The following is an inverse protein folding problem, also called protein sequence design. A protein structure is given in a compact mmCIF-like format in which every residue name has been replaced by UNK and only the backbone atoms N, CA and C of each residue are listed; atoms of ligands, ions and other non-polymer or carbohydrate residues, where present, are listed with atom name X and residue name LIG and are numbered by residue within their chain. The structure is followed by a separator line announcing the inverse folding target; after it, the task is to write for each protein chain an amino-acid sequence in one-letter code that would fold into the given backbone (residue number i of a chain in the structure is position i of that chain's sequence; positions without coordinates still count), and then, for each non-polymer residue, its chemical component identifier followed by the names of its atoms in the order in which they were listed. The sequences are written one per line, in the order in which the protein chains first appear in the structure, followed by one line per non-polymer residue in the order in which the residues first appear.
data_IF_472146200313
#
_entry.id   IF_472146200313
#
_cell.length_a   1.000
_cell.length_b   1.000
_cell.length_c   1.000
_cell.angle_alpha   90.00
_cell.angle_beta   90.00
_cell.angle_gamma   90.00
#
_symmetry.space_group_name_H-M   'P 1'
#
loop_
_entity.id
_entity.type
_entity.pdbx_description
1 polymer ?
#
# COMPACT_ATOMS: atom_id res chain seq x y z
N UNK A 1 -22.53 -5.32 -20.75
CA UNK A 1 -21.10 -5.34 -21.53
C UNK A 1 -19.72 -5.56 -20.56
N UNK A 2 -20.30 -6.75 -19.88
CA UNK A 2 -18.94 -7.22 -19.09
C UNK A 2 -17.73 -6.74 -19.33
N UNK A 3 -17.50 -6.99 -20.91
CA UNK A 3 -16.12 -7.19 -21.56
C UNK A 3 -15.29 -5.89 -21.17
N UNK A 4 -16.21 -4.82 -21.16
CA UNK A 4 -16.05 -3.25 -21.15
C UNK A 4 -15.75 -2.68 -19.70
N UNK A 5 -16.46 -3.66 -19.04
CA UNK A 5 -16.47 -3.07 -17.82
C UNK A 5 -15.06 -3.72 -17.08
N UNK A 6 -14.72 -4.93 -17.43
CA UNK A 6 -13.67 -5.81 -17.07
C UNK A 6 -11.86 -4.99 -18.08
N UNK A 7 -12.25 -4.31 -18.97
CA UNK A 7 -10.98 -3.52 -19.54
C UNK A 7 -10.77 -1.98 -18.84
N UNK A 8 -11.84 -1.83 -18.26
CA UNK A 8 -12.20 -0.03 -16.86
C UNK A 8 -11.66 -0.51 -15.84
N UNK A 9 -11.72 -2.06 -15.31
CA UNK A 9 -11.49 -2.40 -14.27
C UNK A 9 -9.58 -2.28 -14.27
N UNK A 10 -9.34 -3.15 -15.23
CA UNK A 10 -7.89 -3.40 -15.81
C UNK A 10 -6.87 -2.06 -15.49
N UNK A 11 -7.92 -1.23 -16.53
CA UNK A 11 -7.19 0.44 -16.69
C UNK A 11 -6.77 0.74 -15.61
N UNK A 12 -8.32 0.78 -14.46
CA UNK A 12 -8.20 1.21 -12.95
C UNK A 12 -7.11 0.77 -12.07
N UNK A 13 -7.28 -0.92 -12.38
CA UNK A 13 -6.18 -1.13 -11.65
C UNK A 13 -4.33 -0.85 -11.78
N UNK A 14 -3.88 -0.74 -12.89
CA UNK A 14 -2.85 0.06 -13.53
C UNK A 14 -2.41 0.96 -13.20
N UNK A 15 -3.33 2.11 -13.47
CA UNK A 15 -3.46 3.69 -12.95
C UNK A 15 -3.08 3.77 -11.39
N UNK A 16 -4.20 3.04 -10.59
CA UNK A 16 -4.11 2.85 -9.29
C UNK A 16 -2.62 2.43 -8.53
N UNK A 17 -1.99 1.17 -9.15
CA UNK A 17 -0.94 0.79 -8.90
C UNK A 17 0.30 1.98 -8.72
N UNK A 18 0.48 2.24 -10.48
CA UNK A 18 1.71 3.29 -10.30
C UNK A 18 1.38 4.93 -9.34
N UNK A 19 0.03 4.90 -9.43
CA UNK A 19 -0.33 6.33 -8.49
C UNK A 19 0.46 5.51 -6.95
N UNK A 20 0.02 5.08 -6.77
CA UNK A 20 0.45 4.83 -5.29
C UNK A 20 1.34 3.92 -5.15
N UNK A 21 2.20 3.34 -5.94
CA UNK A 21 3.70 2.90 -5.72
C UNK A 21 4.54 4.27 -5.73
N UNK A 22 4.29 5.03 -6.90
CA UNK A 22 5.06 6.47 -6.69
C UNK A 22 4.76 7.46 -5.34
N UNK A 23 3.91 7.25 -4.86
CA UNK A 23 3.47 8.18 -3.81
C UNK A 23 4.00 7.13 -2.36
N UNK A 24 3.59 5.88 -2.16
CA UNK A 24 4.28 4.67 -1.22
C UNK A 24 6.06 5.70 -1.14
N UNK A 25 7.14 5.30 -2.46
CA UNK A 25 8.00 5.65 -2.54
C UNK A 25 8.55 6.52 -2.06
N UNK A 26 7.54 7.57 -2.60
CA UNK A 26 8.34 9.56 -1.86
C UNK A 26 8.31 9.12 -0.56
N UNK A 27 6.60 9.23 -0.05
CA UNK A 27 6.05 8.91 1.53
C UNK A 27 7.37 8.08 2.25
N UNK A 28 8.44 7.02 1.88
CA UNK A 28 9.53 6.33 2.13
C UNK A 28 10.62 7.56 2.88
N UNK A 29 11.06 7.75 1.18
CA UNK A 29 12.21 8.72 1.55
C UNK A 29 11.83 10.22 2.24
N UNK A 30 10.76 10.98 2.15
CA UNK A 30 10.55 11.88 2.39
C UNK A 30 9.81 12.16 4.18
N UNK A 31 8.91 11.07 4.78
CA UNK A 31 8.32 11.21 5.78
C UNK A 31 9.11 11.43 6.57
N UNK A 32 10.49 10.74 7.27
CA UNK A 32 11.34 11.59 8.06
C UNK A 32 12.04 12.36 8.17
N UNK A 33 12.36 13.45 7.18
CA UNK A 33 13.31 14.46 7.10
C UNK A 33 11.92 15.03 7.00
N UNK A 34 10.91 15.06 6.79
CA UNK A 34 9.60 15.99 6.80
C UNK A 34 8.98 15.99 8.25
N UNK A 35 8.99 15.11 9.27
CA UNK A 35 8.85 15.15 10.74
C UNK A 35 10.05 15.86 11.37
N UNK A 36 10.97 15.57 10.51
CA UNK A 36 12.58 16.30 11.75
C UNK A 36 12.04 18.34 11.40
N UNK A 37 11.80 18.48 9.99
CA UNK A 37 11.71 19.98 9.90
C UNK A 37 10.31 20.70 11.01
N UNK A 38 8.64 19.55 11.05
CA UNK A 38 7.87 20.13 11.20
C UNK A 38 8.10 20.15 12.72
N UNK A 39 8.57 19.17 13.12
CA UNK A 39 8.49 18.79 14.70
C UNK A 39 9.65 18.37 15.65
N UNK A 40 10.48 18.19 15.03
CA UNK A 40 11.91 18.22 15.34
C UNK A 40 12.11 16.74 15.76
N UNK A 41 13.54 16.73 15.47
CA UNK A 41 14.54 14.98 15.82
C UNK A 41 13.33 14.19 16.34
N UNK A 42 13.03 14.87 18.05
CA UNK A 42 12.65 13.78 18.88
C UNK A 42 11.69 13.33 18.17
N UNK A 43 10.58 13.13 17.49
CA UNK A 43 9.57 12.66 17.00
C UNK A 43 10.08 11.89 15.33
N UNK A 44 11.37 11.69 15.33
CA UNK A 44 11.58 10.57 14.07
C UNK A 44 10.63 9.10 14.67
N UNK A 45 10.00 8.52 13.56
CA UNK A 45 9.88 7.34 13.23
C UNK A 45 11.12 6.38 13.22
N UNK A 46 11.31 5.21 13.71
CA UNK A 46 11.96 4.08 13.28
C UNK A 46 11.73 3.83 11.64
N UNK A 47 12.77 3.03 11.03
CA UNK A 47 13.08 3.01 9.68
C UNK A 47 11.78 2.00 9.70
N UNK A 48 11.77 0.87 10.06
CA UNK A 48 11.04 -0.20 10.17
C UNK A 48 9.52 0.28 10.37
N UNK A 49 8.85 1.11 11.35
CA UNK A 49 7.35 1.40 11.19
C UNK A 49 7.45 2.73 9.87
N UNK A 50 8.20 3.32 9.36
CA UNK A 50 8.02 3.82 8.05
C UNK A 50 7.70 3.10 6.83
N UNK A 51 8.30 1.88 6.88
CA UNK A 51 8.59 0.73 5.88
C UNK A 51 7.35 -0.13 6.42
N UNK A 52 6.51 -0.28 6.98
CA UNK A 52 5.45 -0.73 7.69
C UNK A 52 4.16 0.13 7.18
N UNK A 53 4.65 1.24 7.39
CA UNK A 53 3.66 2.35 6.81
C UNK A 53 3.16 2.57 5.61
N UNK A 54 4.25 2.51 4.62
CA UNK A 54 4.54 2.55 3.56
C UNK A 54 3.69 1.30 2.30
N UNK A 55 4.12 0.33 3.05
CA UNK A 55 3.25 -1.03 2.61
C UNK A 55 2.23 -0.83 3.29
N UNK A 56 1.51 -0.66 3.94
CA UNK A 56 0.22 -0.53 4.03
C UNK A 56 -0.96 0.51 3.36
N UNK A 57 -0.21 1.59 3.27
CA UNK A 57 -0.57 2.75 2.15
C UNK A 57 -0.26 2.29 0.42
N UNK A 58 0.33 1.79 0.27
CA UNK A 58 0.91 0.61 -1.04
C UNK A 58 -0.59 0.06 -1.54
N UNK A 59 -0.49 -0.95 -0.20
CA UNK A 59 -1.75 -2.42 -0.26
C UNK A 59 -3.21 -1.58 -0.45
N UNK A 60 -3.62 -0.49 0.80
CA UNK A 60 -4.78 0.17 0.67
C UNK A 60 -4.89 0.50 -0.92
N UNK A 61 -4.26 1.33 -1.46
CA UNK A 61 -4.15 1.74 -2.70
C UNK A 61 -4.54 0.93 -4.14
N UNK A 62 -3.83 -0.10 -4.13
CA UNK A 62 -3.86 -1.47 -5.08
C UNK A 62 -5.47 -2.03 -4.78
N UNK A 63 -5.92 -2.25 -3.15
CA UNK A 63 -7.25 -2.62 -2.91
C UNK A 63 -8.37 -1.82 -3.36
N UNK A 64 -8.50 -0.52 -3.52
CA UNK A 64 -9.05 0.35 -3.88
C UNK A 64 -10.05 0.44 -4.63
N UNK A 65 -9.43 -0.09 -6.17
CA UNK A 65 -9.69 -0.48 -7.62
C UNK A 65 -11.45 -1.64 -6.90
N UNK A 66 -10.71 -2.57 -6.58
CA UNK A 66 -11.55 -3.77 -6.06
C UNK A 66 -12.44 -3.04 -5.19
N UNK A 67 -12.72 -2.19 -4.17
CA UNK A 67 -13.46 -2.07 -3.13
C UNK A 67 -14.58 -1.09 -4.14
N UNK A 68 -14.19 -0.35 -4.99
CA UNK A 68 -15.35 0.41 -5.86
C UNK A 68 -15.54 0.04 -6.82
N UNK A 69 -15.28 -1.38 -7.49
CA UNK A 69 -16.02 -1.82 -8.80
C UNK A 69 -16.85 -3.00 -7.21
N UNK A 70 -16.17 -3.39 -6.61
CA UNK A 70 -17.25 -4.75 -5.79
C UNK A 70 -18.91 -3.92 -5.31
N UNK A 71 -18.24 -2.66 -5.21
CA UNK A 71 -19.13 -1.78 -4.56
C UNK A 71 -20.39 -0.87 -5.60
N UNK A 72 -19.78 -0.90 -6.73
CA UNK A 72 -20.37 -0.26 -7.92
C UNK A 72 -21.51 -1.47 -8.66
N UNK A 73 -20.85 -2.38 -8.24
CA UNK A 73 -21.42 -3.99 -8.70
C UNK A 73 -22.62 -4.83 -7.93
N UNK A 74 -22.88 -4.15 -7.01
CA UNK A 74 -23.82 -4.44 -6.08
C UNK A 74 -23.39 -5.77 -5.11
N UNK A 75 -22.43 -6.02 -5.16
CA UNK A 75 -21.71 -7.41 -5.05
C UNK A 75 -21.52 -7.63 -3.27
N UNK A 76 -22.40 -7.15 -2.20
CA UNK A 76 -22.21 -6.45 -0.91
C UNK A 76 -22.64 -8.17 -0.40
N UNK A 77 -23.65 -8.70 -0.77
CA UNK A 77 -24.13 -9.81 -0.35
C UNK A 77 -23.31 -11.10 -0.06
N UNK A 78 -22.34 -10.79 -1.20
CA UNK A 78 -21.56 -12.47 -1.48
C UNK A 78 -20.39 -12.48 -0.25
N UNK A 79 -20.20 -11.24 0.48
CA UNK A 79 -18.55 -10.89 1.73
C UNK A 79 -18.86 -10.11 2.64
N UNK A 80 -20.82 -10.24 2.99
CA UNK A 80 -21.28 -9.29 3.89
C UNK A 80 -20.48 -9.50 5.44
N UNK A 81 -19.90 -10.49 5.59
CA UNK A 81 -19.57 -10.58 6.68
C UNK A 81 -17.83 -10.17 6.35
N UNK A 82 -17.31 -9.95 5.66
CA UNK A 82 -15.59 -9.74 5.29
C UNK A 82 -15.22 -8.36 6.28
N UNK A 83 -16.03 -7.48 6.28
CA UNK A 83 -15.19 -6.70 7.26
C UNK A 83 -15.21 -6.94 8.95
N UNK A 84 -16.43 -7.64 9.22
CA UNK A 84 -16.23 -8.43 10.46
C UNK A 84 -15.21 -8.93 10.65
N UNK A 85 -14.86 -10.20 9.95
CA UNK A 85 -13.70 -10.77 9.87
C UNK A 85 -12.31 -10.01 10.00
N UNK A 86 -12.22 -8.89 8.99
CA UNK A 86 -11.28 -8.18 8.73
C UNK A 86 -11.22 -7.40 9.99
N UNK A 87 -11.90 -6.99 10.63
CA UNK A 87 -11.56 -6.25 12.17
C UNK A 87 -11.48 -7.06 13.33
N UNK A 88 -11.73 -8.66 13.81
CA UNK A 88 -11.51 -9.49 14.66
C UNK A 88 -9.82 -9.55 13.70
N UNK A 89 -9.71 -10.30 13.00
CA UNK A 89 -8.43 -10.59 12.68
C UNK A 89 -7.17 -9.21 12.78
N UNK A 90 -8.02 -8.31 12.11
CA UNK A 90 -6.63 -6.86 13.02
C UNK A 90 -6.80 -6.75 14.27
N UNK A 91 -7.85 -6.64 15.21
CA UNK A 91 -7.75 -6.72 16.39
C UNK A 91 -6.99 -7.89 17.11
N UNK A 92 -7.30 -8.99 16.69
CA UNK A 92 -6.58 -9.65 17.38
C UNK A 92 -4.89 -9.94 16.93
N UNK A 93 -4.61 -9.68 15.92
CA UNK A 93 -2.70 -9.50 15.32
C UNK A 93 -2.51 -8.44 15.92
N UNK A 94 -3.13 -7.45 15.67
CA UNK A 94 -2.24 -5.90 16.77
C UNK A 94 -2.39 -5.97 18.20
N UNK A 95 -3.18 -6.96 19.22
CA UNK A 95 -2.67 -7.27 20.45
C UNK A 95 -2.00 -7.95 20.83
N UNK A 96 -1.89 -8.85 20.05
CA UNK A 96 -0.59 -9.49 20.08
C UNK A 96 0.72 -9.42 19.57
N UNK A 97 0.54 -8.12 18.15
CA UNK A 97 1.99 -7.77 18.16
C UNK A 97 2.34 -6.80 18.95
N UNK A 98 1.52 -6.21 19.59
CA UNK A 98 1.59 -4.63 20.00
C UNK A 98 2.91 -4.92 21.58
N UNK A 99 2.40 -6.12 21.81
CA UNK A 99 2.93 -6.75 23.41
C UNK A 99 4.65 -6.53 22.68
N UNK A 100 4.87 -7.15 21.59
CA UNK A 100 6.18 -7.42 21.62
C UNK A 100 6.94 -6.55 20.13
N UNK A 101 6.32 -5.97 19.45
CA UNK A 101 6.79 -4.99 18.53
C UNK A 101 6.33 -3.32 18.68
N UNK A 102 5.86 -3.12 19.93
CA UNK A 102 4.94 -1.89 20.04
C UNK A 102 4.59 -1.18 19.15
N UNK A 103 4.56 -0.42 18.75
CA UNK A 103 4.14 0.53 17.36
C UNK A 103 4.20 -0.33 16.07
N UNK A 104 5.03 -0.59 15.77
CA UNK A 104 5.28 -1.64 14.80
C UNK A 104 4.09 -2.67 14.58
N UNK A 105 4.17 -3.41 15.61
CA UNK A 105 3.01 -4.37 15.86
C UNK A 105 1.55 -4.19 15.36
N UNK A 106 1.16 -3.05 15.56
CA UNK A 106 0.10 -2.75 15.41
C UNK A 106 -0.29 -2.01 13.53
N UNK A 107 0.48 -1.89 13.12
CA UNK A 107 1.08 -1.96 11.45
C UNK A 107 0.57 -3.37 10.90
N UNK A 108 1.42 -3.88 11.45
CA UNK A 108 1.83 -4.98 11.20
C UNK A 108 0.49 -6.10 11.28
N UNK A 109 -0.23 -5.82 12.43
CA UNK A 109 -2.12 -6.54 12.39
C UNK A 109 -2.71 -5.69 11.12
N UNK A 110 -2.57 -4.60 11.01
CA UNK A 110 -3.79 -4.00 9.71
C UNK A 110 -3.54 -4.71 8.17
N UNK A 111 -1.31 -4.99 8.53
CA UNK A 111 -1.29 -5.31 7.04
C UNK A 111 -1.91 -6.46 7.15
N UNK A 112 -1.42 -7.71 8.24
CA UNK A 112 -1.69 -9.28 8.13
C UNK A 112 -3.57 -9.40 7.97
N UNK A 113 -4.38 -8.52 8.53
CA UNK A 113 -5.86 -8.87 8.28
C UNK A 113 -5.79 -8.10 6.34
N UNK A 114 -5.57 -7.04 6.06
CA UNK A 114 -5.88 -6.80 4.61
C UNK A 114 -5.22 -7.61 3.83
N UNK A 115 -4.05 -8.23 4.11
CA UNK A 115 -3.64 -9.44 3.24
C UNK A 115 -4.26 -10.47 3.49
N UNK A 116 -5.23 -11.50 3.89
CA UNK A 116 -5.57 -12.25 4.42
C UNK A 116 -7.16 -11.77 4.04
N UNK A 117 -7.78 -10.53 3.54
CA UNK A 117 -8.98 -10.82 3.83
C UNK A 117 -9.29 -9.80 2.20
N UNK A 118 -9.00 -8.17 2.24
CA UNK A 118 -9.44 -7.67 1.09
C UNK A 118 -8.78 -7.76 0.18
N UNK A 119 -7.28 -8.69 0.28
CA UNK A 119 -6.13 -8.58 -1.10
C UNK A 119 -6.81 -9.52 -1.43
N UNK A 120 -7.76 -10.67 -1.47
CA UNK A 120 -8.28 -11.55 -1.80
C UNK A 120 -9.74 -11.96 -1.92
N UNK A 121 -10.66 -11.35 -1.30
CA UNK A 121 -11.78 -11.72 -1.14
C UNK A 121 -12.17 -10.82 -2.01
N UNK A 122 -12.18 -9.28 -2.69
CA UNK A 122 -13.11 -8.71 -3.15
C UNK A 122 -12.73 -9.04 -5.13
N UNK A 123 -11.45 -9.12 -5.19
CA UNK A 123 -10.97 -9.64 -6.92
C UNK A 123 -11.82 -11.03 -7.42
N UNK A 124 -11.95 -11.73 -6.28
CA UNK A 124 -12.12 -13.27 -6.67
C UNK A 124 -13.64 -13.31 -6.39
N UNK A 125 -14.50 -12.38 -5.36
CA UNK A 125 -15.79 -12.02 -5.85
C UNK A 125 -16.01 -12.07 -7.15
N UNK A 126 -15.54 -10.54 -7.37
CA UNK A 126 -15.64 -9.80 -8.70
C UNK A 126 -15.42 -10.45 -10.14
N UNK A 127 -14.10 -11.90 -10.12
CA UNK A 127 -14.31 -12.48 -11.06
C UNK A 127 -15.10 -13.68 -10.98
N UNK A 128 -15.66 -14.26 -9.76
CA UNK A 128 -16.27 -15.34 -9.85
C UNK A 128 -17.66 -15.25 -10.59
N UNK A 129 -18.18 -13.53 -9.97
CA UNK A 129 -19.47 -13.30 -9.71
C UNK A 129 -20.18 -12.35 -11.24
N UNK A 130 -19.23 -11.69 -11.34
CA UNK A 130 -19.78 -10.66 -12.38
C UNK A 130 -18.76 -10.90 -13.26
N UNK A 131 -17.57 -11.34 -14.08
CA UNK A 131 -16.76 -11.42 -15.06
C UNK A 131 -16.92 -13.02 -15.49
N UNK A 132 -17.56 -14.08 -14.25
CA UNK A 132 -17.34 -15.62 -14.27
C UNK A 132 -16.26 -15.51 -15.00
N UNK A 133 -14.68 -15.52 -14.97
CA UNK A 133 -13.91 -16.05 -15.49
C UNK A 133 -12.83 -16.41 -14.13
N UNK A 134 -11.34 -16.99 -14.91
CA UNK A 134 -10.40 -17.35 -13.30
C UNK A 134 -9.91 -16.08 -13.21
N UNK A 135 -9.42 -15.98 -12.07
CA UNK A 135 -8.84 -14.96 -11.13
C UNK A 135 -7.37 -15.00 -11.51
N UNK A 136 -7.13 -15.96 -11.46
CA UNK A 136 -5.73 -16.50 -11.56
C UNK A 136 -4.52 -15.13 -12.22
N UNK A 137 -5.07 -14.80 -13.44
CA UNK A 137 -4.58 -13.64 -14.38
C UNK A 137 -4.53 -12.50 -13.54
N UNK A 138 -5.40 -12.05 -12.73
CA UNK A 138 -5.19 -10.74 -12.09
C UNK A 138 -4.32 -11.14 -10.82
N UNK A 139 -4.13 -12.09 -10.24
CA UNK A 139 -3.20 -12.29 -9.20
C UNK A 139 -1.82 -12.13 -9.33
N UNK A 140 -1.50 -12.92 -10.62
CA UNK A 140 -0.20 -13.10 -11.27
C UNK A 140 0.17 -11.18 -11.60
N UNK A 141 -0.75 -10.55 -12.27
CA UNK A 141 -0.67 -9.27 -12.54
C UNK A 141 -0.51 -8.32 -11.11
N UNK A 142 -1.06 -8.92 -10.27
CA UNK A 142 -0.41 -8.28 -8.95
C UNK A 142 0.70 -8.52 -8.56
N UNK A 143 0.81 -9.70 -8.61
CA UNK A 143 2.36 -9.81 -8.12
C UNK A 143 3.85 -9.47 -8.89
N UNK A 144 3.30 -9.14 -9.98
CA UNK A 144 4.23 -8.43 -11.02
C UNK A 144 4.34 -7.54 -10.50
N UNK A 145 2.93 -6.11 -10.20
CA UNK A 145 3.04 -5.15 -9.68
C UNK A 145 4.10 -4.98 -8.61
N UNK A 146 3.68 -5.89 -7.70
CA UNK A 146 4.63 -6.01 -6.06
C UNK A 146 6.04 -5.93 -6.73
N UNK A 147 6.63 -6.60 -7.85
CA UNK A 147 7.64 -7.13 -7.73
C UNK A 147 8.62 -5.59 -8.28
N UNK A 148 7.57 -4.85 -9.18
CA UNK A 148 7.89 -3.56 -10.36
C UNK A 148 7.92 -2.62 -8.74
N UNK A 149 7.19 -2.64 -7.63
CA UNK A 149 7.32 -1.41 -6.94
C UNK A 149 8.35 -1.43 -6.26
N UNK A 150 9.06 -2.79 -5.30
CA UNK A 150 10.01 -3.21 -4.89
C UNK A 150 11.24 -3.16 -5.67
N UNK A 151 11.15 -3.12 -6.88
CA UNK A 151 12.50 -2.85 -7.36
C UNK A 151 12.78 -1.03 -7.71
N UNK A 152 11.63 -0.27 -8.10
CA UNK A 152 11.38 1.00 -7.89
C UNK A 152 11.98 1.48 -6.79
N UNK A 153 11.92 0.82 -5.78
CA UNK A 153 11.93 1.48 -4.53
C UNK A 153 13.43 1.25 -4.19
N UNK A 154 14.09 0.26 -4.11
CA UNK A 154 15.15 -0.67 -4.31
C UNK A 154 16.39 0.66 -5.20
N UNK A 155 16.26 0.78 -6.41
CA UNK A 155 16.18 1.62 -7.02
C UNK A 155 16.52 3.55 -6.72
N UNK A 156 15.15 4.15 -6.68
CA UNK A 156 15.43 5.66 -5.83
C UNK A 156 16.03 5.20 -4.34
N UNK A 157 15.51 4.85 -3.54
CA UNK A 157 16.86 4.50 -1.74
C UNK A 157 18.10 4.70 -1.99
N UNK A 158 18.71 3.65 -3.33
CA UNK A 158 20.48 3.40 -4.19
C UNK A 158 20.51 4.45 -4.48
N UNK A 159 19.86 5.14 -4.96
CA UNK A 159 19.92 6.89 -6.04
C UNK A 159 20.18 7.97 -4.75
N UNK A 160 19.54 7.60 -3.81
CA UNK A 160 19.06 8.90 -2.57
C UNK A 160 20.52 8.90 -1.63
N UNK A 161 21.12 7.57 -1.18
CA UNK A 161 21.88 7.32 -0.71
C UNK A 161 23.35 7.46 -1.44
N UNK A 162 23.28 7.32 -2.47
CA UNK A 162 24.48 8.03 -4.02
C UNK A 162 24.42 9.65 -3.62
N UNK A 163 23.39 10.56 -4.03
CA UNK A 163 23.42 11.43 -3.38
C UNK A 163 23.40 12.45 -2.56
N UNK A 164 23.16 12.06 -1.61
CA UNK A 164 23.79 11.73 0.16
C UNK A 164 25.11 11.74 0.27
N UNK A 165 26.09 11.13 -0.63
CA UNK A 165 26.84 10.56 -0.25
C UNK A 165 28.37 11.69 -1.23
N UNK A 166 27.56 11.70 -2.25
CA UNK A 166 28.35 12.79 -3.08
C UNK A 166 28.23 14.32 -2.64
N UNK A 167 26.78 14.47 -2.59
CA UNK A 167 26.69 16.33 -2.03
C UNK A 167 27.10 16.64 -0.90
N UNK A 168 27.65 15.60 0.43
CA UNK A 168 27.78 15.68 1.75
C UNK A 168 27.12 16.87 2.41
N UNK A 169 25.65 17.07 2.04
CA UNK A 169 24.60 17.61 2.22
C UNK A 169 23.33 16.63 3.09
N UNK A 170 23.93 16.22 3.84
CA UNK A 170 22.64 15.17 4.34
C UNK A 170 21.35 15.85 4.89
N UNK A 171 20.03 16.18 4.17
CA UNK A 171 18.77 16.42 4.54
C UNK A 171 18.56 18.08 3.43
N UNK A 172 19.58 17.54 1.99
CA UNK A 172 18.94 19.01 1.55
C UNK A 172 17.68 18.64 0.46
N UNK A 173 17.55 17.26 -0.12
CA UNK A 173 16.17 17.24 -0.91
C UNK A 173 15.28 17.63 -0.19
N UNK A 174 14.62 17.55 0.64
CA UNK A 174 13.94 18.19 1.55
C UNK A 174 13.64 19.36 1.43
N UNK A 175 14.63 20.50 1.97
CA UNK A 175 14.96 21.67 2.19
C UNK A 175 14.88 22.49 0.66
N UNK A 176 15.04 21.80 -0.14
CA UNK A 176 14.91 22.28 -2.29
C UNK A 176 13.79 22.33 -2.31
N UNK A 177 13.03 21.15 -1.92
CA UNK A 177 11.75 21.07 -2.27
C UNK A 177 10.86 21.88 -1.66
N UNK A 178 10.53 21.82 -0.47
CA UNK A 178 9.86 23.19 0.51
C UNK A 178 10.77 24.88 0.13
N UNK A 179 11.77 24.62 -0.39
CA UNK A 179 12.05 26.20 -1.25
C UNK A 179 10.98 26.06 -2.41
N UNK A 180 11.03 25.21 -3.41
CA UNK A 180 10.20 25.81 -4.50
C UNK A 180 8.46 25.45 -4.11
N UNK A 181 7.90 25.19 -2.55
CA UNK A 181 6.75 25.75 -2.68
C UNK A 181 6.58 27.09 -1.75
#
# INVERSE_FOLDING_TARGET
DSSRVKKIFNAAAFFNHWVFAYAAVCLFELLNPFVELSFGAKYLFETNVVLILCINFYIYGITKTGKIFHNSLGLFWYDRYKAVIEAVINLIASLILVHNFGVFGIFMGTLISTVLTTLWVEPFVIYKYHFKECVTGYYLCMAWYFVQTAFAWAVAHFACVRIEKISGIAGCIPQIALRLV
#
